data_IF_186503979596
#
_entry.id   IF_186503979596
#
_cell.length_a   1.000
_cell.length_b   1.000
_cell.length_c   1.000
_cell.angle_alpha   90.00
_cell.angle_beta   90.00
_cell.angle_gamma   90.00
#
_symmetry.space_group_name_H-M   'P 1'
#
loop_
_entity.id
_entity.type
_entity.pdbx_description
1 polymer ?
#
# COMPACT_ATOMS: atom_id res chain seq x y z
N UNK A 1 9.36 3.14 -4.68
CA UNK A 1 8.40 3.99 -4.20
C UNK A 1 8.48 5.91 -4.72
N UNK A 2 9.34 6.32 -4.53
CA UNK A 2 10.24 7.77 -5.14
C UNK A 2 9.28 7.83 -6.67
N UNK A 3 9.50 6.50 -7.38
CA UNK A 3 9.15 6.73 -8.81
C UNK A 3 7.90 7.08 -9.21
N UNK A 4 7.08 6.84 -8.12
CA UNK A 4 5.58 7.17 -7.84
C UNK A 4 5.23 8.16 -8.13
N UNK A 5 5.83 8.77 -7.12
CA UNK A 5 5.41 10.33 -6.74
C UNK A 5 6.06 11.26 -7.03
N UNK A 6 7.27 10.98 -8.16
CA UNK A 6 8.22 11.74 -8.98
C UNK A 6 7.23 11.70 -10.38
N UNK A 7 6.50 11.13 -10.67
CA UNK A 7 5.98 10.49 -11.94
C UNK A 7 5.28 11.52 -12.24
N UNK A 8 5.45 12.06 -14.12
CA UNK A 8 4.70 13.24 -14.77
C UNK A 8 3.27 12.23 -14.81
N UNK A 9 3.24 11.29 -15.32
CA UNK A 9 2.43 10.37 -15.46
C UNK A 9 0.54 11.25 -14.72
N UNK A 10 -0.26 11.25 -15.49
CA UNK A 10 -1.57 11.57 -15.13
C UNK A 10 -2.89 10.48 -14.22
N UNK A 11 -2.06 9.36 -14.96
CA UNK A 11 -3.07 8.33 -13.83
C UNK A 11 -1.77 6.85 -13.85
N UNK A 12 -1.97 6.27 -12.17
CA UNK A 12 -1.17 5.32 -11.87
C UNK A 12 -1.86 4.01 -11.65
N UNK A 13 -2.07 2.90 -12.37
CA UNK A 13 -2.34 1.45 -11.71
C UNK A 13 -1.85 1.20 -10.40
N UNK A 14 -3.09 0.89 -9.84
CA UNK A 14 -2.53 -0.11 -8.92
C UNK A 14 -4.16 -1.15 -8.90
N UNK A 15 -3.41 -2.61 -8.64
CA UNK A 15 -4.36 -3.44 -8.30
C UNK A 15 -5.36 -3.53 -9.54
N UNK A 16 -4.44 -3.06 -10.61
CA UNK A 16 -5.86 -3.92 -11.78
C UNK A 16 -6.58 -2.20 -12.21
N UNK A 17 -6.47 -1.18 -11.41
CA UNK A 17 -7.60 0.06 -11.08
C UNK A 17 -6.60 1.28 -11.76
N UNK A 18 -6.99 1.99 -12.45
CA UNK A 18 -6.24 3.25 -12.92
C UNK A 18 -7.05 4.34 -12.19
N UNK A 19 -5.77 5.27 -11.01
CA UNK A 19 -6.22 6.40 -9.77
C UNK A 19 -5.63 7.57 -10.78
N UNK A 20 -6.47 8.49 -10.28
CA UNK A 20 -5.39 10.01 -10.64
C UNK A 20 -3.73 9.69 -9.61
N UNK A 21 -3.08 10.77 -10.98
CA UNK A 21 -1.49 10.30 -10.00
C UNK A 21 -1.53 11.13 -8.63
N UNK A 22 -2.19 12.69 -8.72
CA UNK A 22 -2.38 13.27 -7.65
C UNK A 22 -2.87 12.46 -5.99
N UNK A 23 -4.15 11.94 -6.11
CA UNK A 23 -4.57 10.73 -5.55
C UNK A 23 -3.40 9.62 -4.87
N UNK A 24 -2.89 9.30 -5.64
CA UNK A 24 -2.05 8.06 -5.09
C UNK A 24 -0.52 8.66 -4.69
N UNK A 25 -0.44 9.96 -4.97
CA UNK A 25 0.92 10.87 -4.36
C UNK A 25 0.03 11.09 -2.60
N UNK A 26 -0.51 11.59 -2.90
CA UNK A 26 -1.47 12.03 -1.38
C UNK A 26 -1.42 11.27 -0.67
N UNK A 27 -1.54 9.93 -1.17
CA UNK A 27 -2.03 8.77 -0.14
C UNK A 27 -0.52 7.72 0.27
N UNK A 28 0.78 8.15 -0.85
CA UNK A 28 1.96 7.69 -0.55
C UNK A 28 2.77 8.25 0.54
N UNK A 29 1.99 9.97 0.53
CA UNK A 29 2.61 10.98 1.40
C UNK A 29 2.42 10.89 2.95
N UNK A 30 0.96 10.24 3.21
CA UNK A 30 0.61 9.98 4.23
C UNK A 30 1.08 8.91 4.82
N UNK A 31 1.80 7.75 4.40
CA UNK A 31 2.91 6.63 5.24
C UNK A 31 3.32 7.04 6.03
N UNK A 32 3.18 6.22 7.01
CA UNK A 32 3.96 6.63 8.43
C UNK A 32 4.62 5.21 8.96
N UNK A 33 5.24 5.34 9.64
CA UNK A 33 6.05 3.50 10.62
C UNK A 33 4.96 2.73 10.19
N UNK A 34 3.43 2.81 11.17
CA UNK A 34 2.53 2.01 11.77
C UNK A 34 2.10 1.23 10.30
N UNK A 35 2.07 2.26 8.95
CA UNK A 35 1.82 1.32 7.80
C UNK A 35 2.56 1.07 7.20
N UNK A 36 3.92 0.96 8.00
CA UNK A 36 4.77 0.11 6.84
C UNK A 36 5.55 -1.06 8.03
N UNK A 37 4.59 -0.76 9.36
CA UNK A 37 5.02 -2.44 10.16
C UNK A 37 3.74 -3.66 9.66
N UNK A 38 2.19 -2.79 9.27
CA UNK A 38 1.39 -3.67 8.74
C UNK A 38 1.62 -4.23 7.54
N UNK A 39 2.50 -3.17 6.29
CA UNK A 39 2.69 -4.27 5.65
C UNK A 39 3.55 -5.63 5.74
N UNK A 40 4.34 -5.01 6.46
CA UNK A 40 6.14 -6.35 7.07
C UNK A 40 5.00 -7.41 7.82
N UNK A 41 4.04 -7.12 8.46
CA UNK A 41 3.66 -8.29 8.85
C UNK A 41 2.78 -9.26 8.15
N UNK A 42 2.07 -8.37 7.15
CA UNK A 42 1.08 -8.97 5.85
C UNK A 42 2.19 -9.74 5.17
N UNK A 43 3.36 -9.39 4.84
CA UNK A 43 4.30 -10.04 4.31
C UNK A 43 4.58 -11.80 4.64
N UNK A 44 5.13 -11.26 6.12
CA UNK A 44 5.42 -12.66 6.86
C UNK A 44 4.66 -13.37 6.96
N UNK A 45 3.35 -13.20 7.04
CA UNK A 45 1.98 -14.34 6.85
C UNK A 45 1.91 -14.40 5.81
N UNK A 46 2.30 -14.02 4.88
CA UNK A 46 1.79 -14.37 3.19
C UNK A 46 3.24 -15.87 3.06
N UNK A 47 2.23 -16.94 2.97
CA UNK A 47 3.08 -18.37 2.86
C UNK A 47 3.34 -18.84 1.28
N UNK A 48 3.11 -17.78 0.22
CA UNK A 48 3.22 -18.19 -1.23
C UNK A 48 3.82 -16.66 -1.71
N UNK A 49 5.28 -17.23 -2.55
CA UNK A 49 5.90 -16.60 -3.19
C UNK A 49 5.50 -15.39 -3.98
N UNK A 50 5.86 -14.31 -3.54
CA UNK A 50 5.26 -12.89 -4.63
C UNK A 50 6.34 -13.12 -5.80
N UNK A 51 5.39 -12.83 -6.68
CA UNK A 51 5.84 -13.08 -8.11
C UNK A 51 6.52 -11.99 -8.71
N UNK A 52 6.00 -10.60 -8.46
CA UNK A 52 6.13 -9.42 -8.50
C UNK A 52 5.99 -8.58 -7.37
N UNK A 53 7.28 -8.06 -6.90
CA UNK A 53 7.02 -7.40 -5.19
C UNK A 53 7.31 -6.01 -4.89
N UNK A 54 7.53 -5.78 -6.46
CA UNK A 54 6.91 -4.14 -6.69
C UNK A 54 5.72 -3.48 -7.18
N UNK A 55 5.14 -4.01 -7.64
CA UNK A 55 3.07 -4.06 -7.65
C UNK A 55 2.88 -4.74 -6.73
N UNK A 56 3.51 -6.04 -5.87
CA UNK A 56 2.44 -5.90 -4.29
C UNK A 56 2.96 -5.10 -3.29
N UNK A 57 3.92 -4.85 -3.15
CA UNK A 57 4.25 -3.81 -2.39
C UNK A 57 3.06 -2.09 -2.33
N UNK A 58 3.67 -2.06 -3.97
CA UNK A 58 2.82 -0.87 -4.26
C UNK A 58 1.11 -0.61 -4.23
N UNK A 59 0.39 -1.94 -3.96
CA UNK A 59 -0.98 -2.17 -3.89
C UNK A 59 -1.01 -2.10 -2.65
N UNK A 60 -0.13 -3.07 -1.64
CA UNK A 60 -0.45 -3.02 -0.39
C UNK A 60 -0.03 -1.37 0.42
N UNK A 61 0.85 -0.47 0.26
CA UNK A 61 0.84 0.41 0.65
C UNK A 61 -0.06 1.54 0.02
N UNK A 62 -0.49 1.43 -1.20
CA UNK A 62 -1.45 2.72 -1.41
C UNK A 62 -2.54 2.49 -0.55
N UNK A 63 -2.96 1.08 -0.13
CA UNK A 63 -4.31 0.29 0.55
C UNK A 63 -3.86 0.62 2.15
N UNK A 64 -2.90 0.70 2.48
CA UNK A 64 -2.70 0.72 4.19
C UNK A 64 -3.06 1.50 4.62
N UNK A 65 -3.29 3.11 4.53
CA UNK A 65 -3.99 4.40 5.25
C UNK A 65 -5.28 3.59 4.94
N UNK A 66 -6.17 2.93 4.49
CA UNK A 66 -7.21 2.72 4.10
C UNK A 66 -7.53 1.58 4.84
N UNK A 67 -6.66 0.45 5.60
CA UNK A 67 -6.91 -0.62 5.88
C UNK A 67 -6.51 -1.05 7.25
N UNK A 68 -5.43 -0.05 8.07
CA UNK A 68 -4.95 -0.28 8.81
C UNK A 68 -6.03 -0.21 9.85
N UNK A 69 -6.67 0.66 9.94
CA UNK A 69 -7.71 1.07 11.21
C UNK A 69 -8.92 -0.33 11.24
N UNK A 70 -9.17 -0.84 10.26
CA UNK A 70 -9.70 -1.91 10.15
C UNK A 70 -9.10 -3.49 11.08
N UNK A 71 -7.45 -3.33 10.38
CA UNK A 71 -6.90 -4.41 10.82
C UNK A 71 -6.67 -4.31 12.34
N UNK A 72 -6.51 -3.09 12.81
CA UNK A 72 -6.10 -2.74 14.42
C UNK A 72 -7.46 -2.97 15.26
N UNK A 73 -8.27 -2.86 14.72
CA UNK A 73 -9.84 -3.26 15.58
C UNK A 73 -10.40 -4.66 15.68
N UNK A 74 -10.09 -5.49 14.14
CA UNK A 74 -10.21 -7.01 14.13
C UNK A 74 -8.47 -7.35 14.93
N UNK A 75 -7.74 -6.77 15.55
CA UNK A 75 -6.82 -7.63 16.51
C UNK A 75 -7.38 -7.49 17.83
N UNK A 76 -7.97 -6.35 18.10
CA UNK A 76 -8.29 -5.94 19.73
C UNK A 76 -9.35 -6.67 19.93
N UNK A 77 -10.28 -6.97 19.08
CA UNK A 77 -11.28 -7.88 19.24
C UNK A 77 -11.43 -9.31 18.93
N UNK A 78 -10.26 -9.62 19.44
CA UNK A 78 -10.24 -11.45 19.48
C UNK A 78 -8.79 -11.46 21.05
#
# INVERSE_FOLDING_TARGET
MLETVCTARKKIRIAGDDYPAELVKSKFMKLNSEHIRFVLDCMQENTTKIRNIKQYLKAVLFNAPSTIDSYYTSLVAH
#
